data_IF_711331666572
#
_entry.id   IF_711331666572
#
_cell.length_a   1.000
_cell.length_b   1.000
_cell.length_c   1.000
_cell.angle_alpha   90.00
_cell.angle_beta   90.00
_cell.angle_gamma   90.00
#
_symmetry.space_group_name_H-M   'P 1'
#
loop_
_entity.id
_entity.type
_entity.pdbx_description
1 polymer ?
#
# COMPACT_ATOMS: atom_id res chain seq x y z
N UNK A 1 9.14 -0.80 0.29
CA UNK A 1 10.12 0.29 1.16
C UNK A 1 9.83 1.36 2.08
N UNK A 2 9.92 1.71 2.39
CA UNK A 2 9.74 2.72 3.17
C UNK A 2 11.19 3.76 3.59
N UNK A 3 10.62 5.11 3.38
CA UNK A 3 11.67 5.95 3.20
C UNK A 3 11.40 7.12 4.24
N UNK A 4 12.39 7.47 5.12
CA UNK A 4 12.02 8.43 6.02
C UNK A 4 11.95 9.69 5.93
N UNK A 5 10.89 10.24 6.23
CA UNK A 5 10.41 11.87 6.14
C UNK A 5 11.55 12.46 5.41
N UNK A 6 12.89 13.00 6.39
CA UNK A 6 13.61 13.43 6.44
C UNK A 6 14.35 13.50 4.76
N UNK A 7 13.53 12.45 3.58
CA UNK A 7 14.48 12.33 2.83
C UNK A 7 13.72 13.08 1.52
N UNK A 8 12.17 13.30 2.00
CA UNK A 8 11.27 14.00 1.01
C UNK A 8 11.17 15.17 1.54
N UNK A 9 11.46 15.80 0.16
CA UNK A 9 11.33 17.49 0.09
C UNK A 9 9.76 18.08 0.19
N UNK A 10 9.02 18.61 0.55
CA UNK A 10 7.68 19.08 0.90
C UNK A 10 6.80 19.25 -0.66
N UNK A 11 7.76 19.69 -1.30
CA UNK A 11 6.92 19.63 -3.10
C UNK A 11 6.93 17.80 -3.30
N UNK A 12 7.68 17.20 -3.47
CA UNK A 12 7.87 15.78 -3.99
C UNK A 12 6.49 15.15 -2.54
N UNK A 13 6.91 15.41 -1.52
CA UNK A 13 5.74 15.00 -0.90
C UNK A 13 4.32 15.15 -0.75
N UNK A 14 4.14 16.50 -0.84
CA UNK A 14 2.57 17.31 -1.34
C UNK A 14 1.92 16.52 -2.68
N UNK A 15 3.05 16.28 -3.77
CA UNK A 15 3.10 15.69 -4.79
C UNK A 15 2.68 14.21 -5.09
N UNK A 16 2.75 13.22 -3.74
CA UNK A 16 2.46 11.96 -3.89
C UNK A 16 1.40 12.10 -3.26
N UNK A 17 1.27 12.93 -2.42
CA UNK A 17 0.03 12.83 -1.74
C UNK A 17 -1.66 13.01 -2.79
N UNK A 18 -0.98 13.96 -3.24
CA UNK A 18 -2.30 14.53 -4.58
C UNK A 18 -2.32 13.07 -5.44
N UNK A 19 -1.80 12.63 -5.77
CA UNK A 19 -1.74 11.33 -6.58
C UNK A 19 -2.26 10.17 -6.57
N UNK A 20 -1.92 10.00 -4.51
CA UNK A 20 -2.23 8.96 -3.53
C UNK A 20 -3.47 8.76 -3.44
N UNK A 21 -4.30 10.39 -2.67
CA UNK A 21 -5.58 10.75 -2.76
C UNK A 21 -6.59 10.49 -4.25
N UNK A 22 -5.83 11.13 -5.07
CA UNK A 22 -6.97 10.67 -6.68
C UNK A 22 -6.55 9.37 -6.85
N UNK A 23 -5.56 8.53 -6.28
CA UNK A 23 -5.96 7.15 -6.92
C UNK A 23 -6.70 6.59 -5.62
N UNK A 24 -7.03 6.53 -4.34
CA UNK A 24 -7.70 5.97 -3.14
C UNK A 24 -8.90 6.53 -3.94
N UNK A 25 -9.84 8.18 -4.26
CA UNK A 25 -10.81 8.07 -4.56
C UNK A 25 -11.70 6.97 -6.28
N UNK A 26 -10.22 7.45 -6.79
CA UNK A 26 -10.84 6.04 -8.01
C UNK A 26 -10.97 4.50 -7.58
N UNK A 27 -9.87 3.84 -7.05
CA UNK A 27 -9.41 2.48 -6.74
C UNK A 27 -10.95 2.40 -5.69
N UNK A 28 -11.28 3.43 -4.74
CA UNK A 28 -12.96 3.42 -3.72
C UNK A 28 -14.29 2.95 -4.75
N UNK A 29 -14.48 4.12 -5.87
CA UNK A 29 -15.36 4.01 -6.91
C UNK A 29 -15.42 2.52 -7.73
N UNK A 30 -14.19 2.29 -7.84
CA UNK A 30 -14.19 0.69 -8.76
C UNK A 30 -14.47 -0.15 -7.57
N UNK A 31 -14.05 -0.29 -6.80
CA UNK A 31 -13.95 -1.51 -5.79
C UNK A 31 -15.68 -1.71 -5.60
N UNK A 32 -16.55 -0.53 -4.85
CA UNK A 32 -17.74 -0.47 -4.92
C UNK A 32 -18.79 -0.92 -5.91
N UNK A 33 -18.60 -0.65 -7.26
CA UNK A 33 -18.87 -1.47 -8.42
C UNK A 33 -18.55 -2.27 -8.80
N UNK A 34 -17.71 -3.50 -7.94
CA UNK A 34 -17.16 -4.87 -8.20
C UNK A 34 -17.28 -5.28 -6.80
N UNK A 35 -18.05 -5.03 -5.74
CA UNK A 35 -17.93 -5.45 -4.70
C UNK A 35 -18.44 -6.34 -4.14
N UNK A 36 -17.82 -7.71 -3.69
CA UNK A 36 -18.54 -9.26 -3.68
C UNK A 36 -18.62 -8.91 -1.89
N UNK A 37 -19.35 -9.20 -1.38
CA UNK A 37 -19.55 -9.40 0.37
C UNK A 37 -18.03 -10.27 0.80
N UNK A 38 -17.47 -11.33 0.21
CA UNK A 38 -16.66 -11.98 0.45
C UNK A 38 -15.70 -11.62 0.55
N UNK A 39 -15.41 -10.68 -0.42
CA UNK A 39 -14.43 -9.50 -0.81
C UNK A 39 -13.67 -8.98 0.54
N UNK A 40 -14.20 -8.52 1.82
CA UNK A 40 -14.23 -7.22 2.21
C UNK A 40 -13.47 -7.63 3.67
N UNK A 41 -14.14 -9.43 3.96
CA UNK A 41 -12.80 -9.67 4.83
C UNK A 41 -12.16 -9.84 4.29
N UNK A 42 -11.74 -10.34 3.33
CA UNK A 42 -10.01 -10.81 2.32
C UNK A 42 -9.28 -9.95 2.27
N UNK A 43 -9.82 -8.28 2.16
CA UNK A 43 -9.34 -7.16 2.11
C UNK A 43 -8.24 -7.50 3.56
N UNK A 44 -9.50 -7.31 4.51
CA UNK A 44 -9.12 -7.12 6.18
C UNK A 44 -7.86 -8.02 6.59
N UNK A 45 -8.09 -9.33 6.21
CA UNK A 45 -7.03 -10.26 6.20
C UNK A 45 -5.50 -10.27 5.57
N UNK A 46 -5.59 -10.28 4.23
CA UNK A 46 -4.72 -10.20 3.35
C UNK A 46 -3.90 -8.91 3.96
N UNK A 47 -4.50 -7.35 4.34
CA UNK A 47 -3.99 -6.47 4.76
C UNK A 47 -2.73 -6.60 6.22
N UNK A 48 -3.53 -7.29 7.13
CA UNK A 48 -2.94 -7.80 8.59
C UNK A 48 -1.74 -8.09 8.45
N UNK A 49 -1.81 -9.48 7.39
CA UNK A 49 -1.01 -10.31 6.66
C UNK A 49 0.36 -9.47 6.33
N UNK A 50 0.45 -8.76 5.38
CA UNK A 50 1.01 -8.29 4.63
C UNK A 50 1.58 -7.25 5.62
N UNK A 51 0.68 -6.49 6.30
CA UNK A 51 1.34 -5.04 7.58
C UNK A 51 2.46 -6.27 8.30
N UNK A 52 1.93 -7.19 9.04
CA UNK A 52 3.25 -8.23 9.89
C UNK A 52 4.14 -8.70 9.55
N UNK A 53 3.75 -9.30 7.95
CA UNK A 53 5.04 -9.77 7.17
C UNK A 53 6.17 -8.37 7.14
N UNK A 54 5.71 -7.13 6.80
CA UNK A 54 6.34 -5.85 6.14
C UNK A 54 7.23 -5.62 7.74
N UNK A 55 6.56 -5.92 9.30
CA UNK A 55 7.57 -5.81 10.32
C UNK A 55 8.53 -6.70 10.77
N UNK A 56 9.15 -7.49 9.61
CA UNK A 56 9.88 -8.53 9.54
C UNK A 56 10.96 -7.62 8.63
N UNK A 57 11.23 -6.40 9.12
CA UNK A 57 12.40 -5.44 8.35
C UNK A 57 13.70 -5.32 8.81
N UNK A 58 14.56 -4.87 8.29
CA UNK A 58 15.66 -4.96 8.45
C UNK A 58 16.20 -3.33 7.92
N UNK A 59 17.15 -2.65 8.58
CA UNK A 59 17.81 -1.48 8.02
C UNK A 59 18.83 -1.33 6.78
N UNK A 60 18.50 -0.44 6.22
CA UNK A 60 20.06 -0.49 5.07
C UNK A 60 20.62 0.66 5.79
N UNK A 61 22.45 0.06 5.74
CA UNK A 61 23.11 1.38 6.01
C UNK A 61 22.89 2.64 5.26
N UNK A 62 23.27 3.73 6.15
CA UNK A 62 23.95 4.60 5.16
C UNK A 62 22.68 5.41 4.51
N UNK A 63 21.40 4.49 3.78
CA UNK A 63 19.58 4.94 3.21
C UNK A 63 19.15 6.09 3.76
N UNK A 64 19.01 5.46 4.97
CA UNK A 64 17.84 6.38 5.98
C UNK A 64 16.52 5.23 5.55
N UNK A 65 16.61 4.24 5.04
CA UNK A 65 15.59 3.52 4.69
C UNK A 65 15.40 1.60 5.29
N UNK A 66 14.54 0.99 5.30
CA UNK A 66 14.17 -0.53 5.52
C UNK A 66 13.45 -1.23 4.49
N UNK A 67 14.60 -2.30 4.29
CA UNK A 67 14.27 -3.60 3.39
C UNK A 67 13.25 -4.22 4.04
N UNK A 68 12.51 -4.90 3.10
CA UNK A 68 11.11 -5.87 4.28
C UNK A 68 10.71 -6.46 2.68
N UNK A 69 9.89 -7.39 2.84
CA UNK A 69 8.96 -8.08 2.03
C UNK A 69 7.90 -7.11 1.34
N UNK A 70 8.18 -6.94 0.13
CA UNK A 70 6.92 -5.95 -0.47
C UNK A 70 5.28 -7.22 -0.22
N UNK A 71 4.55 -6.53 -0.29
CA UNK A 71 2.74 -6.79 -0.40
C UNK A 71 2.47 -6.68 -1.68
N UNK A 72 2.52 -5.60 -2.39
CA UNK A 72 1.44 -5.06 -3.55
C UNK A 72 1.33 -6.27 -4.65
N UNK A 73 2.46 -7.00 -4.89
CA UNK A 73 2.11 -8.09 -6.31
C UNK A 73 0.56 -8.96 -5.70
N UNK A 74 1.30 -9.76 -4.15
CA UNK A 74 0.18 -10.63 -3.88
C UNK A 74 -1.08 -10.63 -3.52
N UNK A 75 -1.23 -9.20 -3.40
CA UNK A 75 -2.83 -8.46 -2.97
C UNK A 75 -3.20 -8.42 -4.19
N UNK A 76 -2.38 -8.04 -5.39
CA UNK A 76 -3.13 -7.48 -7.27
C UNK A 76 -3.30 -8.65 -7.25
N UNK A 77 -2.77 -9.88 -7.19
CA UNK A 77 -3.31 -11.30 -7.74
C UNK A 77 -4.67 -11.23 -7.24
N UNK A 78 -4.31 -11.65 -6.01
CA UNK A 78 -5.65 -12.19 -4.91
C UNK A 78 -7.12 -11.25 -5.06
N UNK A 79 -6.56 -10.14 -4.81
CA UNK A 79 -7.83 -9.28 -4.77
C UNK A 79 -8.23 -7.90 -6.14
N UNK A 80 -7.12 -7.85 -6.69
CA UNK A 80 -7.50 -7.55 -8.33
C UNK A 80 -6.66 -6.34 -7.61
N UNK A 81 -6.48 -4.87 -8.86
CA UNK A 81 -5.47 -3.87 -8.60
C UNK A 81 -6.12 -3.14 -7.69
N UNK A 82 -7.22 -2.76 -7.80
CA UNK A 82 -8.16 -1.78 -7.20
C UNK A 82 -8.15 -2.02 -5.79
N UNK A 83 -8.46 -3.47 -5.19
CA UNK A 83 -8.89 -3.40 -4.06
C UNK A 83 -7.45 -3.65 -3.68
N UNK A 84 -6.56 -3.75 -4.09
CA UNK A 84 -5.20 -4.58 -3.65
C UNK A 84 -4.45 -2.73 -3.02
N UNK A 85 -5.04 -1.70 -3.91
CA UNK A 85 -4.21 -0.39 -4.04
C UNK A 85 -4.79 0.12 -2.27
N UNK A 86 -6.01 0.03 -2.10
CA UNK A 86 -7.06 0.56 -0.77
C UNK A 86 -6.49 -0.48 0.61
#
# INVERSE_FOLDING_TARGET
MHMADALISPAVGGTLWTASAGLIGYCSKKVKQELDDRKIPLMGVLGAFVFAAQMINFTIPATGSSGHLGGGMILAILLGPHAAFL
#
